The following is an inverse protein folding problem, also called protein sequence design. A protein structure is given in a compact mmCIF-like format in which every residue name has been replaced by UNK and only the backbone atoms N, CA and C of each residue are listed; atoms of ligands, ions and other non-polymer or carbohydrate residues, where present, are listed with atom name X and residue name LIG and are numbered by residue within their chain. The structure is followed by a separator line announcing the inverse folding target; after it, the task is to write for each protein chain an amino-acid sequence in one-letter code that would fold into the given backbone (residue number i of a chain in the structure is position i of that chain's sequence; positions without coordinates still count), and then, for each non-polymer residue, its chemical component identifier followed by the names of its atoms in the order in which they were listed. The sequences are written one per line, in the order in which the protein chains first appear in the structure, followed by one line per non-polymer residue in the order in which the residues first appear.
data_IF_035431671196
#
_entry.id   IF_035431671196
#
_cell.length_a   1.000
_cell.length_b   1.000
_cell.length_c   1.000
_cell.angle_alpha   90.00
_cell.angle_beta   90.00
_cell.angle_gamma   90.00
#
_symmetry.space_group_name_H-M   'P 1'
#
loop_
_entity.id
_entity.type
_entity.pdbx_description
1 polymer ?
#
# COMPACT_ATOMS: atom_id res chain seq x y z
N UNK A 1 -11.41 5.09 -52.91
CA UNK A 1 -11.57 4.39 -53.95
C UNK A 1 -11.60 3.21 -54.60
N UNK A 2 -11.70 1.90 -54.75
CA UNK A 2 -11.13 1.26 -56.40
C UNK A 2 -9.69 0.82 -55.82
N UNK A 3 -9.68 -0.83 -55.33
CA UNK A 3 -10.20 -2.04 -55.93
C UNK A 3 -9.64 -2.30 -57.08
N UNK A 4 -8.77 -3.91 -57.03
CA UNK A 4 -8.39 -4.82 -57.64
C UNK A 4 -8.11 -5.82 -57.01
N UNK A 5 -8.19 -7.16 -56.80
CA UNK A 5 -9.26 -8.26 -57.19
C UNK A 5 -8.44 -9.00 -58.64
N UNK A 6 -7.92 -10.13 -58.10
CA UNK A 6 -7.76 -11.64 -58.62
C UNK A 6 -7.11 -12.63 -57.44
N UNK A 7 -7.50 -13.77 -57.06
CA UNK A 7 -8.64 -14.82 -57.43
C UNK A 7 -8.29 -15.59 -57.90
N UNK A 8 -7.75 -17.29 -57.60
CA UNK A 8 -7.93 -18.40 -58.25
C UNK A 8 -8.57 -19.23 -56.31
N UNK A 9 -9.48 -20.25 -56.84
CA UNK A 9 -10.49 -20.78 -57.60
C UNK A 9 -10.36 -22.40 -57.82
N UNK A 10 -11.10 -23.13 -57.50
CA UNK A 10 -11.22 -24.71 -57.86
C UNK A 10 -12.99 -24.99 -57.25
N UNK A 11 -13.71 -25.12 -57.88
CA UNK A 11 -15.47 -25.42 -57.15
C UNK A 11 -15.38 -26.70 -57.30
N UNK A 12 -16.79 -27.42 -56.38
CA UNK A 12 -17.46 -28.79 -57.29
C UNK A 12 -19.03 -28.48 -56.02
N UNK A 13 -20.13 -28.26 -56.63
CA UNK A 13 -21.20 -28.50 -56.51
C UNK A 13 -21.45 -30.38 -56.59
N UNK A 14 -22.51 -30.73 -56.63
CA UNK A 14 -24.23 -30.61 -55.97
C UNK A 14 -24.28 -31.13 -55.01
N UNK A 15 -26.07 -31.51 -54.86
CA UNK A 15 -27.21 -30.86 -54.99
C UNK A 15 -28.47 -31.43 -53.66
N UNK A 16 -29.67 -30.84 -53.70
CA UNK A 16 -30.89 -31.11 -52.98
C UNK A 16 -31.28 -32.28 -52.31
N UNK A 17 -32.46 -31.95 -51.23
CA UNK A 17 -33.17 -32.66 -50.42
C UNK A 17 -33.76 -33.93 -51.52
N UNK A 18 -34.52 -34.65 -50.97
CA UNK A 18 -35.53 -34.91 -49.77
C UNK A 18 -35.20 -36.48 -48.88
N UNK A 19 -35.85 -36.44 -47.66
CA UNK A 19 -35.52 -37.34 -46.26
C UNK A 19 -36.50 -38.64 -46.98
N UNK A 20 -35.74 -40.15 -46.67
CA UNK A 20 -36.44 -41.35 -45.92
C UNK A 20 -35.90 -41.76 -45.17
N UNK A 21 -37.24 -42.69 -43.89
CA UNK A 21 -36.95 -43.34 -42.82
C UNK A 21 -36.48 -44.70 -42.56
N UNK A 22 -35.78 -44.63 -41.60
CA UNK A 22 -35.50 -46.50 -40.69
C UNK A 22 -34.20 -46.12 -39.76
N UNK A 23 -34.72 -46.44 -38.19
CA UNK A 23 -34.00 -47.69 -37.41
C UNK A 23 -32.96 -46.68 -36.55
N UNK A 24 -33.65 -46.02 -35.34
CA UNK A 24 -32.37 -46.48 -34.21
C UNK A 24 -33.18 -45.66 -32.72
N UNK A 25 -32.76 -46.83 -31.84
CA UNK A 25 -33.08 -46.21 -30.52
C UNK A 25 -32.22 -47.25 -29.61
N UNK A 26 -32.14 -47.15 -28.38
CA UNK A 26 -32.14 -46.47 -27.69
C UNK A 26 -30.44 -44.87 -27.31
N UNK A 27 -30.74 -44.21 -25.44
CA UNK A 27 -31.32 -44.28 -24.77
C UNK A 27 -31.80 -42.99 -24.18
N UNK A 28 -32.15 -42.45 -23.20
CA UNK A 28 -31.53 -41.11 -22.60
C UNK A 28 -30.81 -40.39 -21.59
N UNK A 29 -29.64 -39.81 -22.13
CA UNK A 29 -28.64 -38.89 -21.30
C UNK A 29 -28.76 -39.56 -19.87
N UNK A 30 -27.46 -40.26 -19.61
CA UNK A 30 -27.26 -39.97 -17.90
C UNK A 30 -26.99 -38.75 -17.48
N UNK A 31 -27.16 -38.18 -16.32
CA UNK A 31 -27.22 -36.53 -15.82
C UNK A 31 -25.46 -37.14 -14.75
N UNK A 32 -24.35 -36.53 -15.44
CA UNK A 32 -23.26 -36.70 -14.49
C UNK A 32 -23.45 -36.05 -13.36
N UNK A 33 -23.82 -36.88 -12.46
CA UNK A 33 -24.03 -36.77 -10.91
C UNK A 33 -22.42 -36.07 -9.94
N UNK A 34 -22.38 -34.92 -9.84
CA UNK A 34 -21.30 -34.31 -9.58
C UNK A 34 -21.64 -34.02 -7.98
N UNK A 35 -20.71 -34.81 -7.14
CA UNK A 35 -20.82 -35.07 -5.97
C UNK A 35 -20.97 -33.65 -4.98
N UNK A 36 -21.99 -33.28 -3.96
CA UNK A 36 -22.36 -32.06 -2.97
C UNK A 36 -20.39 -31.78 -2.82
N UNK A 37 -20.36 -30.56 -2.75
CA UNK A 37 -19.07 -30.24 -1.43
C UNK A 37 -18.95 -30.51 -0.51
N UNK A 38 -17.93 -30.88 0.27
CA UNK A 38 -17.60 -31.54 1.21
C UNK A 38 -17.79 -30.08 2.34
N UNK A 39 -18.46 -30.41 3.45
CA UNK A 39 -19.23 -29.76 4.56
C UNK A 39 -17.75 -29.06 5.33
N UNK A 40 -17.43 -27.45 4.97
CA UNK A 40 -16.10 -26.88 5.75
C UNK A 40 -15.99 -26.93 6.69
N UNK A 41 -16.81 -27.47 7.94
CA UNK A 41 -16.92 -27.65 9.27
C UNK A 41 -15.96 -28.98 9.36
N UNK A 42 -16.23 -29.37 8.32
CA UNK A 42 -14.75 -30.77 8.43
C UNK A 42 -13.19 -30.30 8.22
N UNK A 43 -13.20 -29.09 7.89
CA UNK A 43 -11.71 -28.35 7.10
C UNK A 43 -11.15 -27.44 8.72
N UNK A 44 -11.82 -27.18 9.65
CA UNK A 44 -11.37 -26.06 10.90
C UNK A 44 -10.96 -26.87 12.00
N UNK A 45 -9.57 -27.28 12.47
CA UNK A 45 -9.77 -27.45 13.83
C UNK A 45 -10.01 -26.83 15.26
N UNK A 46 -10.80 -27.90 15.53
CA UNK A 46 -10.91 -27.41 17.04
C UNK A 46 -10.00 -26.09 17.60
N UNK A 47 -10.49 -25.09 17.99
CA UNK A 47 -9.59 -23.80 18.11
C UNK A 47 -9.15 -22.86 17.05
N UNK A 48 -9.70 -23.04 16.05
CA UNK A 48 -9.72 -22.17 14.86
C UNK A 48 -10.50 -20.90 14.90
N UNK A 49 -9.57 -19.76 15.68
CA UNK A 49 -9.99 -18.62 16.18
C UNK A 49 -10.22 -17.93 14.98
N UNK A 50 -11.11 -16.99 14.21
CA UNK A 50 -11.22 -16.80 12.74
C UNK A 50 -11.35 -15.14 13.10
N UNK A 51 -10.19 -14.59 13.34
CA UNK A 51 -9.64 -13.48 13.07
C UNK A 51 -10.23 -12.28 12.02
N UNK A 52 -11.56 -12.56 11.11
CA UNK A 52 -11.38 -11.78 10.20
C UNK A 52 -12.85 -10.82 10.95
N UNK A 53 -13.69 -11.85 12.29
CA UNK A 53 -14.46 -11.11 13.04
C UNK A 53 -14.68 -9.84 13.33
N UNK A 54 -13.26 -9.92 13.98
CA UNK A 54 -13.24 -8.47 14.43
C UNK A 54 -13.37 -7.77 13.49
N UNK A 55 -13.92 -6.88 13.82
CA UNK A 55 -14.31 -5.33 12.83
C UNK A 55 -13.60 -4.61 12.75
N UNK A 56 -12.41 -5.00 10.93
CA UNK A 56 -11.36 -4.17 10.85
C UNK A 56 -12.03 -2.50 10.15
N UNK A 57 -11.58 -1.36 10.60
CA UNK A 57 -12.17 -0.63 10.10
C UNK A 57 -11.97 -0.15 8.83
N UNK A 58 -12.83 -0.64 7.89
CA UNK A 58 -13.11 -1.64 6.79
C UNK A 58 -11.80 -1.04 5.85
N UNK A 59 -10.57 -1.96 6.20
CA UNK A 59 -9.77 -1.96 4.91
C UNK A 59 -9.97 -2.11 3.52
N UNK A 60 -11.16 -1.22 3.07
CA UNK A 60 -11.13 -1.70 1.31
C UNK A 60 -9.67 -1.53 0.52
N UNK A 61 -9.74 -2.22 0.23
CA UNK A 61 -8.68 -2.21 -1.33
C UNK A 61 -9.15 -1.55 -2.16
N UNK A 62 -8.33 -0.62 -2.82
CA UNK A 62 -8.66 0.54 -3.88
C UNK A 62 -8.92 -1.04 -5.05
N UNK A 63 -8.16 -2.38 -5.52
CA UNK A 63 -8.47 -2.73 -6.17
C UNK A 63 -8.73 -4.22 -5.72
N UNK A 64 -10.01 -5.07 -6.02
CA UNK A 64 -10.50 -6.45 -5.99
C UNK A 64 -9.05 -7.51 -5.56
N UNK A 65 -9.32 -8.29 -5.24
CA UNK A 65 -8.17 -9.69 -4.95
C UNK A 65 -8.75 -10.29 -6.08
N UNK A 66 -8.23 -10.39 -7.07
CA UNK A 66 -7.79 -11.43 -8.44
C UNK A 66 -6.56 -12.26 -7.84
N UNK A 67 -6.73 -13.66 -8.32
CA UNK A 67 -6.48 -14.65 -7.59
C UNK A 67 -4.66 -14.42 -8.48
N UNK A 68 -3.25 -14.24 -8.18
CA UNK A 68 -2.46 -14.29 -8.71
C UNK A 68 -1.97 -12.95 -8.81
N UNK A 69 -3.05 -12.00 -8.69
CA UNK A 69 -2.69 -10.44 -8.33
C UNK A 69 -2.59 -10.19 -7.12
N UNK A 70 -0.81 -9.34 -6.51
CA UNK A 70 -0.39 -9.00 -5.10
C UNK A 70 -0.23 -7.33 -5.08
N UNK A 71 -0.59 -6.65 -4.24
CA UNK A 71 -0.21 -5.44 -3.85
C UNK A 71 1.24 -5.32 -3.77
N UNK A 72 2.01 -5.08 -4.17
CA UNK A 72 3.40 -4.42 -4.32
C UNK A 72 3.56 -3.22 -3.61
N UNK A 73 4.43 -2.81 -2.51
CA UNK A 73 4.82 -1.23 -1.97
C UNK A 73 6.28 -1.34 -1.72
N UNK A 74 7.16 -0.39 -2.21
CA UNK A 74 8.27 -0.07 -1.92
C UNK A 74 8.55 0.93 -1.09
N UNK A 75 8.92 0.69 -0.43
CA UNK A 75 9.21 1.51 0.93
C UNK A 75 10.69 1.72 1.85
N UNK A 76 11.10 2.75 2.38
CA UNK A 76 12.15 2.78 3.54
C UNK A 76 11.46 2.85 4.91
N UNK A 77 11.74 2.08 6.07
CA UNK A 77 11.02 1.77 6.54
C UNK A 77 11.85 2.37 8.04
N UNK A 78 11.15 3.16 9.03
CA UNK A 78 11.48 4.02 9.52
C UNK A 78 10.49 3.92 11.44
N UNK A 79 12.02 3.54 12.11
CA UNK A 79 11.48 3.69 13.67
C UNK A 79 11.46 4.82 14.56
N UNK A 80 10.54 5.67 14.90
CA UNK A 80 10.79 6.97 15.67
C UNK A 80 11.72 6.81 17.25
N UNK A 81 12.59 7.69 17.05
CA UNK A 81 13.57 7.71 18.50
C UNK A 81 13.43 7.69 19.22
N UNK A 82 13.71 6.81 20.52
CA UNK A 82 12.84 7.05 21.98
C UNK A 82 12.50 8.28 22.31
N UNK A 83 13.73 8.91 22.61
CA UNK A 83 14.07 10.65 22.76
C UNK A 83 13.26 11.74 22.17
N UNK A 84 12.58 11.23 20.54
CA UNK A 84 11.55 12.23 20.12
C UNK A 84 10.26 11.93 20.80
N UNK A 85 9.62 10.65 20.91
CA UNK A 85 8.23 10.10 21.48
C UNK A 85 7.70 10.44 21.89
N UNK A 86 8.40 11.32 23.88
CA UNK A 86 7.17 11.88 24.44
C UNK A 86 7.13 13.46 23.78
N UNK A 87 8.04 13.85 23.09
CA UNK A 87 7.57 15.38 22.23
C UNK A 87 5.86 14.84 21.51
N UNK A 88 6.17 14.12 20.72
CA UNK A 88 5.62 13.08 20.20
C UNK A 88 4.68 13.03 20.07
N UNK A 89 3.98 12.35 21.39
CA UNK A 89 2.76 11.86 22.21
C UNK A 89 2.13 13.11 22.44
N UNK A 90 2.50 14.18 22.92
CA UNK A 90 1.87 15.69 23.15
C UNK A 90 1.36 16.11 22.43
N UNK A 91 2.43 16.04 21.39
CA UNK A 91 1.44 16.61 19.55
C UNK A 91 0.58 15.72 18.81
N UNK A 92 0.58 14.42 19.36
CA UNK A 92 -0.45 13.58 19.00
C UNK A 92 -1.71 13.51 19.55
N UNK A 93 -1.34 13.73 21.52
CA UNK A 93 -3.15 14.13 22.03
C UNK A 93 -3.23 15.67 21.81
N UNK A 94 -2.69 16.35 21.26
CA UNK A 94 -3.37 17.92 20.83
C UNK A 94 -3.80 17.36 19.46
N UNK A 95 -3.18 16.69 18.40
CA UNK A 95 -4.17 16.42 17.22
C UNK A 95 -5.51 15.46 17.25
N UNK A 96 -5.57 14.78 18.71
CA UNK A 96 -6.67 14.16 19.21
C UNK A 96 -7.64 14.90 19.60
N UNK A 97 -7.41 16.20 20.26
CA UNK A 97 -8.50 16.51 20.41
C UNK A 97 -8.78 18.15 19.47
N UNK A 98 -7.98 18.28 18.36
CA UNK A 98 -8.61 18.81 17.04
C UNK A 98 -9.17 17.86 16.45
N UNK A 99 -8.74 16.80 16.44
CA UNK A 99 -9.62 16.26 15.08
C UNK A 99 -9.80 14.71 15.88
N UNK A 100 -10.92 14.54 16.76
CA UNK A 100 -10.94 13.01 16.89
C UNK A 100 -11.61 12.16 16.65
N UNK A 101 -11.96 12.17 15.14
CA UNK A 101 -12.05 11.43 13.70
C UNK A 101 -10.51 10.54 13.15
N UNK A 102 -9.66 10.57 14.36
CA UNK A 102 -8.30 10.23 13.80
C UNK A 102 -7.75 8.95 14.17
N UNK A 103 -7.37 8.07 13.71
CA UNK A 103 -6.97 6.52 13.93
C UNK A 103 -5.63 6.02 14.20
N UNK A 104 -5.12 5.68 14.45
CA UNK A 104 -3.44 5.35 14.73
C UNK A 104 -3.12 4.23 13.33
N UNK A 105 -2.19 4.64 12.41
CA UNK A 105 -2.11 3.56 11.34
C UNK A 105 -1.47 2.74 11.30
N UNK A 106 -1.47 1.81 11.09
CA UNK A 106 -1.36 0.36 10.92
C UNK A 106 -1.78 -0.14 11.90
N UNK A 107 -2.77 0.10 13.05
CA UNK A 107 -3.48 -0.30 14.41
C UNK A 107 -4.95 -0.28 14.42
N UNK A 108 -5.26 0.03 13.65
CA UNK A 108 -7.29 0.23 13.90
C UNK A 108 -7.56 0.88 15.03
N UNK A 109 -6.80 1.63 16.14
CA UNK A 109 -7.25 2.20 17.05
C UNK A 109 -7.86 3.61 16.89
N UNK A 110 -8.73 3.75 17.35
CA UNK A 110 -9.29 5.55 17.31
C UNK A 110 -8.15 6.38 18.12
N UNK A 111 -7.47 7.55 17.71
CA UNK A 111 -6.68 8.12 18.85
C UNK A 111 -6.62 8.50 19.74
N UNK A 112 -8.01 8.91 20.18
CA UNK A 112 -8.67 9.74 21.75
C UNK A 112 -8.86 8.55 22.38
N UNK A 113 -8.71 7.55 22.11
CA UNK A 113 -8.79 6.16 22.89
C UNK A 113 -7.20 6.08 23.30
N UNK A 114 -6.87 6.14 22.89
CA UNK A 114 -4.97 5.93 22.76
C UNK A 114 -4.47 7.13 23.98
N UNK A 115 -4.71 8.04 23.53
CA UNK A 115 -4.55 9.39 24.61
C UNK A 115 -5.06 9.19 25.71
N UNK A 116 -6.26 8.52 26.34
CA UNK A 116 -6.38 7.89 27.54
C UNK A 116 -5.58 7.37 28.65
N UNK A 117 -4.40 6.84 28.01
CA UNK A 117 -3.14 6.45 28.32
C UNK A 117 -1.63 6.26 27.48
N UNK A 118 -0.77 7.28 28.66
CA UNK A 118 0.34 7.88 27.68
C UNK A 118 1.28 6.58 27.71
N UNK A 119 1.14 5.34 28.34
CA UNK A 119 2.04 4.44 27.98
C UNK A 119 1.44 3.99 26.22
N UNK A 120 0.56 3.54 26.69
CA UNK A 120 -0.02 2.76 25.45
C UNK A 120 -0.18 3.44 24.44
N UNK A 121 -0.31 5.28 24.24
CA UNK A 121 -0.28 6.01 23.70
C UNK A 121 1.38 6.34 22.56
N UNK A 122 2.26 6.04 23.68
CA UNK A 122 3.91 5.95 23.29
C UNK A 122 3.64 4.43 23.03
N UNK A 123 4.03 3.34 23.30
CA UNK A 123 3.96 2.11 22.87
C UNK A 123 3.27 1.80 21.70
N UNK A 124 1.62 1.59 21.27
CA UNK A 124 1.18 1.04 20.30
C UNK A 124 0.85 2.26 19.49
N UNK A 125 1.06 3.64 19.46
CA UNK A 125 0.97 4.46 18.58
C UNK A 125 2.93 4.78 17.62
N UNK A 126 3.66 5.06 18.51
CA UNK A 126 5.43 5.02 18.61
C UNK A 126 6.37 4.00 18.30
N UNK A 127 5.70 3.75 19.28
CA UNK A 127 6.46 2.05 19.10
C UNK A 127 6.76 1.45 18.11
N UNK A 128 5.71 1.69 16.79
CA UNK A 128 5.81 0.54 15.17
C UNK A 128 7.15 1.58 14.39
N UNK A 129 7.15 0.37 13.61
CA UNK A 129 7.81 0.78 12.04
C UNK A 129 6.46 1.46 11.27
N UNK A 130 7.34 2.85 11.26
CA UNK A 130 6.39 3.80 9.71
C UNK A 130 7.51 3.61 8.51
N UNK A 131 6.63 4.42 7.30
CA UNK A 131 7.36 4.31 5.92
C UNK A 131 7.46 5.46 5.30
N UNK A 132 8.20 5.47 5.03
CA UNK A 132 8.60 6.63 3.49
C UNK A 132 8.06 5.61 2.27
N UNK A 133 7.52 5.82 1.37
CA UNK A 133 7.09 5.03 0.27
C UNK A 133 7.74 5.92 -0.75
N UNK A 134 8.62 5.37 -1.90
CA UNK A 134 9.40 5.04 -2.65
C UNK A 134 8.71 4.98 -4.02
N UNK A 135 7.49 4.39 -3.94
CA UNK A 135 6.77 4.40 -5.59
C UNK A 135 5.43 3.59 -4.88
N UNK A 136 3.94 4.38 -6.03
CA UNK A 136 2.86 3.63 -5.59
C UNK A 136 2.72 2.59 -5.19
N UNK A 137 1.79 2.37 -4.39
CA UNK A 137 0.86 0.67 -4.17
C UNK A 137 0.45 -0.09 -5.49
N UNK A 138 0.52 -0.80 -6.12
CA UNK A 138 0.48 -1.44 -7.57
C UNK A 138 0.07 -2.42 -7.53
N UNK A 139 -0.91 -3.34 -7.96
CA UNK A 139 -1.48 -4.59 -8.32
C UNK A 139 -0.20 -5.13 -9.63
N UNK A 140 0.49 -6.38 -8.91
CA UNK A 140 1.56 -7.12 -10.01
C UNK A 140 1.09 -8.68 -10.19
N UNK A 141 1.30 -9.30 -11.32
CA UNK A 141 1.11 -10.55 -11.00
C UNK A 141 1.96 -11.42 -10.32
N UNK A 142 1.88 -13.57 -10.19
CA UNK A 142 3.18 -13.66 -10.13
C UNK A 142 4.32 -13.82 -10.97
N UNK A 143 4.52 -13.81 -12.05
CA UNK A 143 5.30 -13.74 -13.09
C UNK A 143 6.39 -12.38 -12.95
N UNK A 144 5.73 -11.42 -12.97
CA UNK A 144 6.71 -10.06 -12.18
C UNK A 144 7.13 -10.27 -11.46
N UNK A 145 7.30 -10.79 -9.83
CA UNK A 145 7.80 -10.62 -8.78
C UNK A 145 9.64 -10.71 -8.94
N UNK A 146 9.38 -11.83 -9.04
CA UNK A 146 11.40 -12.26 -9.31
C UNK A 146 12.01 -11.50 -9.99
N UNK A 147 11.90 -10.96 -11.17
CA UNK A 147 12.01 -10.18 -12.06
C UNK A 147 12.35 -8.43 -11.32
N UNK A 148 10.93 -8.23 -11.07
CA UNK A 148 10.91 -6.92 -10.69
C UNK A 148 12.13 -6.63 -9.35
N UNK A 149 12.28 -7.66 -8.17
CA UNK A 149 12.93 -7.77 -6.78
C UNK A 149 14.17 -8.07 -7.65
N UNK A 150 14.55 -8.25 -8.65
CA UNK A 150 15.90 -8.44 -8.86
C UNK A 150 16.37 -7.25 -8.98
N UNK A 151 15.38 -6.66 -10.59
CA UNK A 151 15.89 -5.45 -10.90
C UNK A 151 15.93 -4.29 -10.00
N UNK A 152 15.02 -4.26 -9.03
CA UNK A 152 15.12 -3.42 -7.77
C UNK A 152 16.39 -3.94 -7.26
N UNK A 153 16.68 -4.93 -6.42
CA UNK A 153 18.43 -5.32 -6.43
C UNK A 153 19.69 -4.82 -7.17
N UNK A 154 19.16 -4.98 -8.20
CA UNK A 154 20.42 -4.33 -9.05
C UNK A 154 20.42 -2.56 -9.14
N UNK A 155 19.75 -2.41 -9.34
CA UNK A 155 19.83 -0.86 -9.12
C UNK A 155 20.45 -0.13 -8.10
N UNK A 156 19.70 -0.73 -7.02
CA UNK A 156 20.49 -0.47 -5.12
C UNK A 156 21.06 -1.13 -5.12
N UNK A 157 21.99 -1.99 -6.00
CA UNK A 157 23.41 -2.23 -5.42
C UNK A 157 24.45 -1.48 -4.67
N UNK A 158 24.77 -0.20 -5.67
CA UNK A 158 25.63 1.11 -5.17
C UNK A 158 24.93 1.68 -4.03
N UNK A 159 23.78 1.61 -3.67
CA UNK A 159 22.97 2.30 -2.67
C UNK A 159 23.27 2.18 -0.92
N UNK A 160 24.44 2.01 -0.58
CA UNK A 160 25.08 1.48 0.77
C UNK A 160 25.06 2.89 1.59
N UNK A 161 24.84 3.96 1.12
CA UNK A 161 25.66 5.34 2.31
C UNK A 161 24.27 5.49 3.11
N UNK A 162 25.00 5.60 3.89
CA UNK A 162 23.79 6.40 5.42
C UNK A 162 23.88 7.52 5.26
N UNK A 163 22.80 8.16 5.10
CA UNK A 163 22.06 9.65 5.34
C UNK A 163 21.09 9.67 6.36
N UNK A 164 20.87 11.30 6.51
CA UNK A 164 19.83 11.32 7.33
C UNK A 164 18.61 11.52 6.84
N UNK A 165 17.26 11.62 7.14
CA UNK A 165 16.35 12.26 7.02
C UNK A 165 15.89 12.77 8.21
N UNK A 166 15.54 14.54 8.27
CA UNK A 166 14.82 15.33 8.72
C UNK A 166 13.31 15.35 8.59
N UNK A 167 12.00 14.66 9.63
CA UNK A 167 10.76 15.10 9.33
C UNK A 167 10.45 16.20 10.10
N UNK A 168 10.42 17.46 9.54
CA UNK A 168 9.91 19.05 10.20
C UNK A 168 9.14 20.07 9.51
N UNK A 169 8.26 19.04 8.95
CA UNK A 169 7.00 19.93 8.69
C UNK A 169 5.53 18.93 8.82
N UNK A 170 4.40 19.59 9.39
CA UNK A 170 3.25 19.03 9.68
C UNK A 170 2.64 19.34 7.94
N UNK A 171 1.87 18.04 8.01
CA UNK A 171 1.11 17.90 6.38
C UNK A 171 0.18 17.11 6.65
N UNK A 172 -1.06 17.27 5.92
CA UNK A 172 -2.03 16.47 5.49
C UNK A 172 -1.85 16.00 4.20
N UNK A 173 -2.68 14.91 4.16
CA UNK A 173 -2.57 13.91 2.37
C UNK A 173 -3.82 13.35 2.52
N UNK A 174 -3.76 13.29 1.27
CA UNK A 174 -5.20 12.64 0.81
C UNK A 174 -4.87 11.22 -0.36
N UNK A 175 -5.30 10.21 -0.21
CA UNK A 175 -5.27 9.35 -1.22
C UNK A 175 -5.79 9.11 -2.94
N UNK A 176 -5.74 8.38 -3.36
CA UNK A 176 -5.75 9.30 -5.18
C UNK A 176 -7.04 9.22 -4.82
N UNK A 177 -8.25 8.15 -4.40
CA UNK A 177 -9.78 8.39 -4.10
C UNK A 177 -10.53 9.24 -3.42
N UNK A 178 -10.04 9.80 -2.57
CA UNK A 178 -10.23 10.70 -1.63
C UNK A 178 -10.98 9.84 -0.61
N UNK A 179 -11.22 8.45 -0.04
CA UNK A 179 -11.42 7.55 0.97
C UNK A 179 -10.77 8.07 1.92
N UNK A 180 -9.59 8.36 2.12
CA UNK A 180 -8.67 8.69 3.31
C UNK A 180 -7.94 9.17 3.27
N UNK A 181 -7.90 10.17 4.27
CA UNK A 181 -6.98 11.61 4.28
C UNK A 181 -5.92 11.25 5.76
N UNK A 182 -4.94 11.33 6.10
CA UNK A 182 -3.43 10.93 6.77
C UNK A 182 -3.11 12.51 7.58
N UNK A 183 -2.78 12.36 8.46
CA UNK A 183 -1.67 12.99 9.35
C UNK A 183 -0.37 12.58 9.14
N UNK A 184 0.50 13.68 9.09
CA UNK A 184 2.06 13.12 8.09
C UNK A 184 3.11 14.20 8.47
N UNK A 185 4.22 13.75 9.28
CA UNK A 185 5.31 14.41 8.72
C UNK A 185 6.14 14.27 7.74
N UNK A 186 6.34 15.76 7.45
CA UNK A 186 7.22 15.59 5.51
C UNK A 186 8.77 15.81 5.64
N UNK A 187 9.70 15.02 5.12
CA UNK A 187 10.67 15.52 4.86
C UNK A 187 11.50 17.08 3.87
N UNK A 188 11.36 18.19 4.12
CA UNK A 188 11.61 18.98 3.48
C UNK A 188 12.88 19.44 3.18
N UNK A 189 13.95 18.92 3.78
CA UNK A 189 15.26 19.13 3.24
C UNK A 189 16.03 18.06 3.47
N UNK A 190 16.51 17.70 4.74
CA UNK A 190 18.13 16.74 4.87
C UNK A 190 17.69 15.03 4.34
N UNK A 191 17.90 14.89 3.46
CA UNK A 191 17.50 13.44 2.69
C UNK A 191 16.98 13.69 2.00
N UNK A 192 16.45 14.58 1.68
CA UNK A 192 14.94 15.04 0.85
C UNK A 192 16.00 14.34 -0.96
N UNK A 193 16.90 15.12 -1.31
CA UNK A 193 17.40 14.31 -2.37
C UNK A 193 18.20 13.14 -3.02
N UNK A 194 18.19 12.16 -1.69
CA UNK A 194 18.69 11.31 -1.48
C UNK A 194 17.64 10.33 -1.65
N UNK A 195 16.60 10.92 -1.18
CA UNK A 195 14.67 9.39 -1.04
C UNK A 195 14.17 10.54 -2.66
N UNK A 196 14.68 10.97 -3.16
CA UNK A 196 14.08 11.70 -4.91
C UNK A 196 14.93 10.81 -5.64
N UNK A 197 16.18 10.88 -5.10
CA UNK A 197 17.30 9.69 -6.44
C UNK A 197 16.85 8.60 -6.53
N UNK A 198 16.14 8.09 -4.71
CA UNK A 198 15.60 6.69 -4.70
C UNK A 198 14.34 6.49 -5.55
N UNK A 199 13.38 7.04 -4.75
CA UNK A 199 12.30 7.12 -5.92
C UNK A 199 12.50 6.76 -7.64
N UNK A 200 13.64 7.93 -8.28
CA UNK A 200 13.42 7.77 -9.43
C UNK A 200 13.68 6.17 -9.72
N UNK A 201 14.92 5.69 -9.32
CA UNK A 201 15.04 4.63 -9.15
C UNK A 201 14.25 3.65 -9.05
N UNK A 202 13.10 3.75 -8.42
CA UNK A 202 12.13 2.57 -8.31
C UNK A 202 11.29 2.98 -9.73
N UNK A 203 11.12 4.28 -9.67
CA UNK A 203 10.36 4.66 -11.23
C UNK A 203 11.16 4.00 -12.77
N UNK A 204 12.22 4.14 -12.97
CA UNK A 204 12.70 2.88 -13.72
C UNK A 204 12.60 1.86 -13.88
N UNK A 205 12.64 0.79 -12.59
CA UNK A 205 11.70 -0.56 -12.59
C UNK A 205 10.51 -0.48 -12.88
N UNK A 206 9.47 0.24 -12.31
CA UNK A 206 8.11 0.55 -12.55
C UNK A 206 7.79 0.39 -14.18
N UNK A 207 8.22 1.59 -14.52
CA UNK A 207 8.53 1.57 -16.31
C UNK A 207 8.96 0.50 -17.02
N UNK A 208 9.83 -0.28 -16.70
CA UNK A 208 9.89 -1.42 -17.32
C UNK A 208 9.23 -2.83 -17.32
N UNK A 209 8.35 -2.52 -16.06
CA UNK A 209 7.31 -3.48 -16.09
C UNK A 209 5.90 -2.92 -16.49
N UNK A 210 5.59 -1.76 -16.72
CA UNK A 210 4.33 -1.25 -17.59
C UNK A 210 3.71 -0.99 -16.33
N UNK A 211 4.38 -0.56 -14.65
CA UNK A 211 3.53 -0.04 -14.03
C UNK A 211 3.59 1.37 -13.78
N UNK A 212 2.56 2.32 -13.22
CA UNK A 212 2.79 3.62 -12.63
C UNK A 212 3.59 3.69 -11.95
N UNK A 213 4.47 5.01 -12.40
CA UNK A 213 5.06 5.58 -11.57
C UNK A 213 4.98 6.59 -10.39
N UNK A 214 5.45 7.12 -9.86
CA UNK A 214 5.43 7.98 -8.65
C UNK A 214 4.95 9.18 -9.06
N UNK A 215 4.35 10.37 -7.86
CA UNK A 215 3.78 11.72 -8.04
C UNK A 215 5.00 12.63 -8.49
N UNK A 216 4.38 12.98 -9.59
CA UNK A 216 5.34 13.86 -10.37
C UNK A 216 6.28 14.91 -9.48
N UNK A 217 5.77 15.50 -8.32
CA UNK A 217 6.09 16.19 -7.25
C UNK A 217 5.88 15.34 -6.19
N UNK A 218 7.54 14.59 -5.81
CA UNK A 218 7.09 13.99 -4.89
C UNK A 218 7.37 14.79 -3.47
N UNK A 219 6.45 14.00 -2.79
CA UNK A 219 6.55 14.41 -1.57
C UNK A 219 7.22 13.40 -0.36
N UNK A 220 7.91 13.57 0.26
CA UNK A 220 8.55 12.15 1.26
C UNK A 220 7.97 12.41 2.72
N UNK A 221 7.25 11.42 3.04
CA UNK A 221 6.31 11.61 4.76
C UNK A 221 6.38 10.24 5.34
N UNK A 222 6.28 10.59 6.68
CA UNK A 222 5.48 9.06 6.90
C UNK A 222 4.63 9.78 7.68
N UNK A 223 3.07 9.17 7.85
CA UNK A 223 1.83 9.07 7.80
C UNK A 223 1.54 8.32 9.52
N UNK A 224 1.31 9.30 10.52
CA UNK A 224 1.26 8.70 11.72
C UNK A 224 -0.19 8.54 12.26
N UNK A 225 -1.49 9.58 11.56
CA UNK A 225 -2.59 9.49 12.07
C UNK A 225 -3.15 9.27 10.71
N UNK A 226 -4.46 8.75 10.34
CA UNK A 226 -5.35 8.75 9.69
C UNK A 226 -6.98 8.83 9.56
N UNK A 227 -7.69 9.40 8.67
CA UNK A 227 -9.14 9.39 8.96
C UNK A 227 -10.11 9.16 7.84
N UNK A 228 -11.39 8.93 8.30
CA UNK A 228 -12.52 8.21 6.67
C UNK A 228 -12.44 9.47 5.82
N UNK A 229 -12.78 9.19 4.61
CA UNK A 229 -13.16 10.58 3.59
C UNK A 229 -11.99 11.29 3.75
N UNK A 230 -12.23 12.30 3.15
CA UNK A 230 -11.26 13.78 3.03
C UNK A 230 -11.90 14.32 4.05
N UNK A 231 -11.00 14.83 4.93
CA UNK A 231 -11.04 15.36 5.80
C UNK A 231 -9.86 16.97 6.34
N UNK A 232 -9.32 16.87 4.81
CA UNK A 232 -8.10 18.28 4.44
C UNK A 232 -8.56 19.50 5.01
N UNK A 233 -9.47 19.75 5.42
CA UNK A 233 -9.98 21.09 5.97
C UNK A 233 -9.50 21.13 6.94
N UNK A 234 -10.59 20.45 8.56
CA UNK A 234 -9.99 19.68 9.51
C UNK A 234 -8.64 19.79 9.93
N UNK A 235 -7.56 19.10 8.73
CA UNK A 235 -6.45 18.20 9.13
C UNK A 235 -5.31 19.66 8.72
N UNK A 236 -5.83 20.63 7.63
CA UNK A 236 -5.24 21.62 7.42
C UNK A 236 -5.27 23.06 8.42
N UNK A 237 -6.24 22.97 9.00
CA UNK A 237 -6.18 23.44 10.32
C UNK A 237 -5.69 23.09 11.94
N UNK A 238 -5.81 22.32 11.86
CA UNK A 238 -5.07 21.31 13.12
C UNK A 238 -3.56 21.45 12.80
N UNK A 239 -2.96 21.14 11.64
CA UNK A 239 -1.47 21.32 11.40
C UNK A 239 -0.92 22.37 11.69
N UNK A 240 -1.57 23.53 11.27
CA UNK A 240 -1.15 25.11 11.99
C UNK A 240 -1.21 25.12 13.35
N UNK A 241 -2.47 24.74 14.20
CA UNK A 241 -2.94 24.65 15.48
C UNK A 241 -1.49 23.78 16.50
N UNK A 242 -1.06 22.09 15.38
CA UNK A 242 -0.15 21.68 15.90
C UNK A 242 1.29 22.67 15.85
N UNK A 243 2.03 22.81 14.67
CA UNK A 243 2.69 24.01 14.83
C UNK A 243 3.08 24.89 15.79
N UNK A 244 1.93 25.87 16.02
CA UNK A 244 1.58 26.56 17.28
C UNK A 244 1.91 26.00 18.17
N UNK A 245 1.56 25.05 18.81
CA UNK A 245 1.64 24.07 20.23
C UNK A 245 3.41 23.83 20.42
N UNK A 246 3.62 23.15 19.63
CA UNK A 246 4.55 22.93 19.16
C UNK A 246 6.23 23.89 19.32
N UNK A 247 6.03 24.91 18.89
CA UNK A 247 6.53 25.67 19.01
C UNK A 247 6.56 26.72 20.39
N UNK A 248 5.06 26.34 20.90
CA UNK A 248 4.97 27.08 22.52
C UNK A 248 5.10 26.21 23.13
N UNK A 249 5.72 24.73 23.26
CA UNK A 249 6.13 23.77 24.33
C UNK A 249 7.30 24.38 24.17
N UNK A 250 8.14 24.18 22.80
CA UNK A 250 9.49 24.18 22.59
C UNK A 250 10.18 25.61 22.92
N UNK A 251 10.42 26.06 24.25
CA UNK A 251 11.26 26.85 24.25
C UNK A 251 13.07 27.15 23.89
N UNK A 252 12.87 25.97 23.33
CA UNK A 252 14.82 26.04 22.56
C UNK A 252 14.87 24.25 21.91
N UNK A 253 15.13 24.40 20.73
CA UNK A 253 15.18 23.68 19.25
C UNK A 253 14.09 22.62 19.40
N UNK A 254 13.10 23.05 17.78
CA UNK A 254 12.10 22.30 17.38
C UNK A 254 12.86 20.85 17.55
N UNK A 255 11.22 19.97 17.44
CA UNK A 255 11.46 18.57 17.44
C UNK A 255 11.44 17.95 16.02
N UNK A 256 12.29 18.44 15.66
CA UNK A 256 12.97 17.57 14.33
C UNK A 256 13.21 16.87 14.78
N UNK A 257 12.14 15.22 13.77
CA UNK A 257 12.10 13.69 13.92
C UNK A 257 13.26 13.42 12.90
N UNK A 258 14.59 13.03 13.76
CA UNK A 258 15.75 12.75 12.69
C UNK A 258 16.04 11.68 12.92
N UNK A 259 15.56 10.87 11.47
CA UNK A 259 16.29 9.16 11.66
C UNK A 259 17.60 8.88 10.49
N UNK A 260 17.89 7.51 10.44
CA UNK A 260 19.05 7.26 10.20
C UNK A 260 18.39 6.15 8.70
N UNK A 261 18.78 6.63 7.54
CA UNK A 261 17.94 5.98 6.34
C UNK A 261 19.42 4.15 6.87
N UNK A 262 18.49 3.33 6.57
CA UNK A 262 18.86 2.00 7.38
C UNK A 262 18.95 0.77 5.96
N UNK A 263 17.48 0.81 5.42
CA UNK A 263 17.17 -0.34 4.53
C UNK A 263 16.40 0.26 3.64
N UNK A 264 16.26 -0.62 2.20
CA UNK A 264 15.17 -0.38 1.61
C UNK A 264 13.94 -2.17 1.50
N UNK A 265 12.98 -1.63 1.71
CA UNK A 265 11.93 -2.96 1.55
C UNK A 265 10.91 -2.78 0.23
N UNK A 266 10.95 -4.14 -0.06
CA UNK A 266 9.61 -3.77 -1.16
C UNK A 266 8.88 -4.93 -0.50
N UNK A 267 7.61 -4.72 -0.28
CA UNK A 267 6.94 -5.90 0.34
C UNK A 267 5.60 -6.67 -0.89
N UNK A 268 5.07 -7.60 -1.18
CA UNK A 268 4.31 -8.26 -2.02
C UNK A 268 3.76 -8.72 -1.38
N UNK A 269 2.74 -8.07 -1.17
CA UNK A 269 0.99 -9.21 -0.29
C UNK A 269 1.79 -9.35 1.16
N UNK A 270 1.95 -10.84 1.77
CA UNK A 270 2.41 -11.19 2.77
C UNK A 270 3.84 -11.28 2.53
N UNK A 271 4.67 -11.69 1.48
CA UNK A 271 6.17 -11.52 1.52
C UNK A 271 6.67 -10.07 1.44
N UNK A 272 7.93 -10.41 1.84
CA UNK A 272 8.80 -9.03 2.15
C UNK A 272 9.95 -9.49 2.10
N UNK A 273 10.59 -8.23 0.89
CA UNK A 273 11.96 -8.19 -0.05
C UNK A 273 13.01 -7.28 0.96
N UNK A 274 14.08 -7.67 1.64
CA UNK A 274 15.17 -6.74 1.45
C UNK A 274 15.78 -6.36 0.30
N UNK A 275 15.68 -4.85 -0.39
CA UNK A 275 16.39 -4.54 -1.67
C UNK A 275 17.64 -4.11 -1.58
N UNK A 276 18.00 -3.56 -0.58
CA UNK A 276 18.81 -2.77 -0.10
C UNK A 276 18.93 -2.61 1.76
N UNK A 277 19.97 -3.02 1.99
CA UNK A 277 20.49 -2.73 3.54
C UNK A 277 21.90 -2.42 3.35
N UNK A 278 21.92 -1.61 4.33
CA UNK A 278 23.17 -0.82 4.52
C UNK A 278 24.17 -1.71 5.74
N UNK A 279 25.31 -2.23 5.69
CA UNK A 279 25.88 -2.87 6.50
C UNK A 279 26.09 -2.51 7.94
N UNK A 280 25.83 -3.27 8.89
CA UNK A 280 26.08 -2.54 10.28
C UNK A 280 27.04 -1.92 10.64
#
# INVERSE_FOLDING_TARGET
MDALMANYGSDSDDDNEPATVAGGAPEPQEASVLLPPPPLDLLQPPNFVDYSTIAQGSRIRSFPHVEGNYALHVYIPVVIPFNARKQLTLVMRRAASLVPDLYAVDADYALSELCKDEQKLEKVLLGREFHVSLGRTVGIQVHQIDSLVAMLRQKFQSQQRRYWMEFNKWEHFVNDDSTRSFLSLEVTRTGLPEISKQIHMVDEVYRLHGLPEFYKNPRPHISLAWALGDVSSKLKQATKEIEKFENSIISSKNCNLRCNFSRIVCKVGKKVYDICKIGD
#
